data_IF_520285015908
#
_entry.id   IF_520285015908
#
_cell.length_a   1.000
_cell.length_b   1.000
_cell.length_c   1.000
_cell.angle_alpha   90.00
_cell.angle_beta   90.00
_cell.angle_gamma   90.00
#
_symmetry.space_group_name_H-M   'P 1'
#
loop_
_entity.id
_entity.type
_entity.pdbx_description
1 polymer ?
#
# COMPACT_ATOMS: atom_id res chain seq x y z
N UNK A 1 4.05 7.56 10.12
CA UNK A 1 2.50 7.19 10.36
C UNK A 1 1.50 7.09 9.49
N UNK A 2 0.76 6.06 9.61
CA UNK A 2 -0.34 6.19 8.31
C UNK A 2 -1.99 6.37 9.25
N UNK A 3 -3.04 7.11 8.28
CA UNK A 3 -4.06 7.46 8.91
C UNK A 3 -5.40 6.54 8.09
N UNK A 4 -5.99 5.89 8.48
CA UNK A 4 -7.39 5.27 8.27
C UNK A 4 -7.76 6.75 7.21
N UNK A 5 -8.14 7.22 6.43
CA UNK A 5 -9.27 8.38 5.96
C UNK A 5 -10.43 7.80 5.57
N UNK A 6 -10.93 6.61 5.38
CA UNK A 6 -11.93 5.72 4.88
C UNK A 6 -13.14 5.92 6.05
N UNK A 7 -14.16 6.56 5.75
CA UNK A 7 -14.94 6.69 6.94
C UNK A 7 -15.82 5.01 6.82
N UNK A 8 -16.24 4.34 8.07
CA UNK A 8 -17.17 3.58 8.48
C UNK A 8 -16.76 2.20 8.06
N UNK A 9 -15.80 1.69 7.27
CA UNK A 9 -15.33 0.42 6.99
C UNK A 9 -13.80 -0.12 7.96
N UNK A 10 -14.06 -1.21 8.88
CA UNK A 10 -13.12 -1.41 9.30
C UNK A 10 -11.97 -2.31 8.51
N UNK A 11 -10.62 -2.79 8.97
CA UNK A 11 -9.89 -3.25 8.28
C UNK A 11 -10.14 -4.73 8.38
N UNK A 12 -10.93 -5.79 8.98
CA UNK A 12 -11.79 -7.17 9.36
C UNK A 12 -13.09 -6.62 7.93
N UNK A 13 -13.48 -5.71 8.06
CA UNK A 13 -14.69 -5.61 6.81
C UNK A 13 -14.14 -5.46 5.25
N UNK A 14 -13.13 -4.47 5.47
CA UNK A 14 -12.82 -4.53 4.49
C UNK A 14 -11.82 -6.15 3.76
N UNK A 15 -11.16 -6.87 4.69
CA UNK A 15 -10.78 -8.51 4.17
C UNK A 15 -11.99 -9.55 4.57
N UNK A 16 -13.11 -9.35 4.86
CA UNK A 16 -14.21 -9.82 5.03
C UNK A 16 -15.03 -10.01 3.53
N UNK A 17 -14.79 -8.47 3.04
CA UNK A 17 -16.15 -8.10 2.07
C UNK A 17 -15.36 -7.34 0.78
N UNK A 18 -14.37 -7.41 1.18
CA UNK A 18 -13.70 -6.79 -0.04
C UNK A 18 -14.26 -5.22 -0.03
N UNK A 19 -14.09 -4.50 -1.14
CA UNK A 19 -14.61 -2.99 -1.11
C UNK A 19 -12.90 -1.61 -1.64
N UNK A 20 -12.92 -0.70 -1.04
CA UNK A 20 -11.12 0.23 -1.09
C UNK A 20 -11.68 0.55 0.32
N UNK A 21 -10.42 0.71 0.85
CA UNK A 21 -9.84 1.80 2.21
C UNK A 21 -9.07 2.67 1.37
N UNK A 22 -8.50 3.85 2.52
CA UNK A 22 -7.54 4.96 1.71
C UNK A 22 -7.49 5.27 3.16
N UNK A 23 -5.72 5.44 2.69
CA UNK A 23 -4.95 5.98 3.92
C UNK A 23 -4.01 7.30 3.54
N UNK A 24 -3.94 8.17 4.48
CA UNK A 24 -2.95 9.19 4.25
C UNK A 24 -1.90 8.89 5.05
N UNK A 25 -0.61 8.75 4.48
CA UNK A 25 0.85 8.79 4.75
C UNK A 25 1.63 9.49 3.95
N UNK A 26 3.16 9.43 4.50
CA UNK A 26 4.31 10.74 4.55
C UNK A 26 4.77 9.57 3.19
N UNK A 27 5.73 9.67 2.48
CA UNK A 27 6.85 9.27 1.16
C UNK A 27 7.39 8.37 2.48
N UNK A 28 8.04 8.39 3.81
CA UNK A 28 8.16 7.42 4.53
C UNK A 28 7.93 6.10 4.29
N UNK A 29 6.87 5.74 4.41
CA UNK A 29 6.20 5.10 4.61
C UNK A 29 5.93 4.44 2.95
N UNK A 30 6.28 4.71 2.19
CA UNK A 30 6.34 4.39 0.66
C UNK A 30 7.69 3.81 0.32
N UNK A 31 8.84 4.68 0.57
CA UNK A 31 10.27 4.25 -0.03
C UNK A 31 10.99 4.92 1.80
N UNK A 32 11.12 4.29 2.71
CA UNK A 32 11.85 5.05 3.90
C UNK A 32 13.45 5.41 3.62
N UNK A 33 13.68 6.42 4.45
CA UNK A 33 14.72 7.42 4.05
C UNK A 33 15.59 7.31 2.77
N UNK A 34 14.29 7.94 1.71
CA UNK A 34 14.84 8.03 0.21
C UNK A 34 14.15 9.96 0.34
N UNK A 35 15.22 10.79 -0.15
CA UNK A 35 14.66 11.79 -0.76
C UNK A 35 14.79 12.15 -1.72
N UNK A 36 15.29 11.15 -2.41
CA UNK A 36 15.22 11.75 -4.17
C UNK A 36 13.59 10.28 -5.10
N UNK A 37 12.70 9.91 -3.50
CA UNK A 37 11.49 9.22 -4.10
C UNK A 37 10.81 9.41 -5.39
N UNK A 38 10.17 10.58 -5.04
CA UNK A 38 9.26 11.74 -6.04
C UNK A 38 10.04 11.78 -6.85
N UNK A 39 11.16 12.01 -7.44
CA UNK A 39 12.19 12.05 -8.78
C UNK A 39 12.30 11.33 -9.82
N UNK A 40 11.52 9.92 -8.79
CA UNK A 40 12.41 8.25 -9.53
C UNK A 40 11.21 8.31 -10.85
N UNK A 41 11.86 8.19 -12.44
CA UNK A 41 11.51 8.13 -13.56
C UNK A 41 10.26 7.42 -13.61
N UNK A 42 10.25 6.03 -13.13
CA UNK A 42 8.96 4.82 -13.09
C UNK A 42 8.29 5.81 -12.31
N UNK A 43 7.92 7.11 -11.47
CA UNK A 43 6.73 7.69 -10.91
C UNK A 43 6.33 8.91 -11.29
N UNK A 44 7.81 9.86 -11.42
CA UNK A 44 7.53 11.41 -11.02
C UNK A 44 6.38 11.66 -11.96
N UNK A 45 6.10 11.09 -13.41
CA UNK A 45 5.17 11.61 -14.34
C UNK A 45 3.70 11.70 -13.59
N UNK A 46 3.39 10.27 -12.96
CA UNK A 46 2.64 9.52 -12.25
C UNK A 46 1.76 10.14 -11.05
N UNK A 47 2.88 11.17 -10.18
CA UNK A 47 2.92 11.43 -8.63
C UNK A 47 1.83 11.74 -8.44
N UNK A 48 1.33 12.58 -9.10
CA UNK A 48 -0.53 13.19 -8.75
C UNK A 48 -1.42 12.08 -9.44
N UNK A 49 -1.61 10.88 -10.08
CA UNK A 49 -2.46 10.80 -11.29
C UNK A 49 -2.86 9.09 -10.02
N UNK A 50 -1.43 8.64 -9.50
CA UNK A 50 -1.38 7.41 -9.24
C UNK A 50 -0.71 6.83 -9.66
N UNK A 51 0.54 6.13 -8.62
CA UNK A 51 1.38 4.88 -9.25
C UNK A 51 1.33 3.85 -8.32
N UNK A 52 1.88 2.45 -8.35
CA UNK A 52 1.98 1.52 -7.95
C UNK A 52 3.17 0.83 -7.73
N UNK A 53 3.59 0.24 -6.27
CA UNK A 53 4.90 -0.96 -6.50
C UNK A 53 4.39 -2.39 -6.22
N UNK A 54 4.11 -2.87 -7.09
CA UNK A 54 4.17 -4.75 -6.53
C UNK A 54 5.17 -5.10 -5.66
N UNK A 55 4.62 -5.51 -5.11
CA UNK A 55 5.20 -6.80 -3.72
C UNK A 55 5.82 -7.86 -4.89
N UNK A 56 6.91 -8.22 -4.80
CA UNK A 56 8.05 -9.39 -5.70
C UNK A 56 6.84 -10.90 -5.66
N UNK A 57 7.31 -11.07 -6.57
CA UNK A 57 6.53 -12.49 -7.01
C UNK A 57 7.33 -13.52 -6.04
N UNK A 58 8.12 -13.51 -5.51
CA UNK A 58 8.54 -14.28 -4.19
C UNK A 58 7.46 -14.33 -3.28
N UNK A 59 7.22 -13.07 -2.70
CA UNK A 59 6.10 -12.93 -1.82
C UNK A 59 5.03 -13.12 -1.95
N UNK A 60 4.39 -13.10 -3.34
CA UNK A 60 3.02 -13.45 -3.52
C UNK A 60 2.40 -14.60 -3.61
N UNK A 61 3.52 -15.10 -4.72
CA UNK A 61 3.81 -16.31 -4.85
C UNK A 61 4.08 -17.43 -4.09
N UNK A 62 5.28 -16.91 -2.88
CA UNK A 62 5.98 -17.73 -2.30
C UNK A 62 5.19 -17.81 -0.94
N UNK A 63 4.89 -19.37 -0.67
CA UNK A 63 4.09 -19.11 0.75
C UNK A 63 4.93 -19.00 1.60
N UNK A 64 6.32 -19.55 2.20
CA UNK A 64 7.22 -19.02 3.51
C UNK A 64 7.47 -17.98 3.19
N UNK A 65 7.79 -16.84 2.43
CA UNK A 65 8.27 -15.70 2.45
C UNK A 65 7.40 -14.49 2.57
N UNK A 66 6.19 -15.22 2.46
CA UNK A 66 5.04 -14.27 2.86
C UNK A 66 4.43 -14.55 4.55
N UNK A 67 4.74 -15.98 4.84
CA UNK A 67 4.74 -16.19 6.00
C UNK A 67 5.77 -15.71 6.93
N UNK A 68 7.04 -14.85 6.55
CA UNK A 68 8.00 -14.44 7.00
C UNK A 68 7.27 -12.87 7.45
N UNK A 69 7.50 -12.13 6.16
CA UNK A 69 6.41 -11.08 6.23
C UNK A 69 5.32 -10.65 7.11
N UNK A 70 4.50 -11.37 7.36
CA UNK A 70 3.24 -11.79 8.12
C UNK A 70 3.40 -11.60 9.78
N UNK A 71 4.29 -12.34 9.95
CA UNK A 71 5.01 -12.53 11.30
C UNK A 71 5.88 -11.73 11.80
N UNK A 72 7.18 -10.97 11.06
CA UNK A 72 8.14 -9.97 11.34
C UNK A 72 8.13 -8.09 10.23
N UNK A 73 7.36 -8.43 9.37
CA UNK A 73 7.25 -6.90 8.98
C UNK A 73 6.62 -6.25 10.35
N UNK A 74 6.74 -4.47 9.94
CA UNK A 74 5.85 -3.95 10.52
C UNK A 74 4.13 -3.67 9.39
N UNK A 75 3.05 -3.32 10.38
CA UNK A 75 1.74 -2.91 10.38
C UNK A 75 1.46 -3.03 8.81
N UNK A 76 2.08 -1.63 8.17
CA UNK A 76 1.76 -1.23 7.24
C UNK A 76 2.31 -2.30 5.76
N UNK A 77 3.79 -2.78 6.34
CA UNK A 77 4.36 -3.55 5.17
C UNK A 77 3.10 -5.31 5.20
N UNK A 78 2.84 -5.59 6.41
CA UNK A 78 1.73 -6.67 6.35
C UNK A 78 0.51 -6.51 5.68
N UNK A 79 0.43 -5.10 5.38
CA UNK A 79 -1.68 -4.39 4.73
C UNK A 79 -1.29 -4.94 3.79
N UNK A 80 -0.17 -4.42 3.15
CA UNK A 80 0.30 -4.33 1.89
C UNK A 80 0.44 -5.86 0.88
N UNK A 81 0.99 -6.79 2.14
CA UNK A 81 1.80 -7.82 1.37
C UNK A 81 -0.01 -8.56 1.45
N UNK A 82 -0.73 -8.90 2.48
CA UNK A 82 -2.03 -9.35 2.58
C UNK A 82 -2.87 -8.91 1.66
N UNK A 83 -3.02 -7.64 1.02
CA UNK A 83 -3.83 -7.31 0.15
C UNK A 83 -3.70 -7.56 -1.45
N UNK A 84 -2.22 -7.96 -1.54
CA UNK A 84 -1.76 -8.46 -3.16
C UNK A 84 -1.63 -10.06 -2.84
N UNK A 85 -1.69 -10.44 -1.92
CA UNK A 85 -1.68 -11.88 -1.67
C UNK A 85 -2.69 -12.42 -2.15
N UNK A 86 -4.25 -11.59 -1.79
CA UNK A 86 -5.55 -11.95 -2.33
C UNK A 86 -5.82 -11.38 -3.63
N UNK A 87 -4.61 -11.17 -4.59
CA UNK A 87 -5.02 -10.29 -6.00
C UNK A 87 -5.28 -8.85 -5.76
N UNK A 88 -5.23 -8.01 -4.03
CA UNK A 88 -5.74 -6.74 -4.52
C UNK A 88 -4.23 -6.11 -4.51
N UNK A 89 -4.89 -4.41 -4.75
CA UNK A 89 -4.15 -3.74 -5.47
C UNK A 89 -3.75 -2.38 -4.65
N UNK A 90 -2.59 -1.94 -4.55
CA UNK A 90 -2.32 -0.82 -3.76
C UNK A 90 -1.88 0.67 -4.52
N UNK A 91 -2.52 1.92 -4.73
CA UNK A 91 -2.25 3.00 -5.22
C UNK A 91 -2.06 3.76 -4.61
N UNK A 92 -0.82 4.43 -5.12
CA UNK A 92 0.00 5.52 -4.22
C UNK A 92 -0.47 7.08 -4.99
N UNK A 93 -0.84 8.12 -4.70
CA UNK A 93 -1.06 9.33 -4.80
C UNK A 93 -0.92 10.36 -4.57
N UNK A 94 -0.25 11.52 -4.86
CA UNK A 94 0.44 12.35 -3.91
C UNK A 94 -0.92 13.60 -3.78
N UNK A 95 -1.04 13.96 -2.89
CA UNK A 95 -1.96 15.09 -2.08
C UNK A 95 -1.35 16.39 -2.36
N UNK A 96 -2.52 17.57 -2.55
CA UNK A 96 -1.78 18.84 -2.23
C UNK A 96 -1.19 19.38 -1.25
N UNK A 97 -1.17 18.73 -0.23
CA UNK A 97 -0.79 18.59 1.57
C UNK A 97 0.93 18.51 1.36
N UNK A 98 1.24 17.44 0.29
CA UNK A 98 2.84 17.30 0.07
C UNK A 98 3.10 15.62 0.60
N UNK A 99 1.68 15.41 1.30
CA UNK A 99 1.23 13.16 2.05
C UNK A 99 0.69 12.94 0.61
N UNK A 100 0.59 11.43 0.87
CA UNK A 100 0.11 10.77 -0.05
C UNK A 100 -1.11 10.17 0.32
N UNK A 101 -1.67 9.84 -0.49
CA UNK A 101 -2.87 8.37 -0.33
C UNK A 101 -2.39 7.31 -0.91
N UNK A 102 -2.90 6.23 -0.27
CA UNK A 102 -2.50 5.11 -0.76
C UNK A 102 -3.95 4.34 -0.47
N UNK A 103 -4.41 3.86 -1.33
CA UNK A 103 -5.70 3.55 -2.10
C UNK A 103 -5.35 1.80 -1.81
N UNK A 104 -6.14 1.36 -1.12
CA UNK A 104 -6.16 -0.58 -1.02
C UNK A 104 -7.52 -0.84 -1.94
N UNK A 105 -7.61 -2.19 -2.79
CA UNK A 105 -8.41 -2.54 -3.57
C UNK A 105 -8.40 -4.09 -3.52
N UNK A 106 -9.82 -4.56 -2.95
CA UNK A 106 -9.56 -5.81 -2.90
C UNK A 106 -11.05 -6.21 -3.37
N UNK A 107 -10.92 -7.42 -4.69
CA UNK A 107 -12.14 -7.80 -4.93
C UNK A 107 -12.26 -9.08 -4.21
N UNK A 108 -13.17 -9.32 -3.48
CA UNK A 108 -13.73 -10.71 -3.36
C UNK A 108 -15.12 -11.35 -4.05
#
# INVERSE_FOLDING_TARGET
>A
MFIQVTPGITIDDFFKNGGTIEYEITSDEISPNNPNFENWDSIKDSLYTGFYFPVSDAITQGAVEATQVINYADAWTKLITRVERLGGEVIYKKLNSGKFSATFKLNI
#
